data_IF_897252544813
#
_entry.id   IF_897252544813
#
_cell.length_a   1.000
_cell.length_b   1.000
_cell.length_c   1.000
_cell.angle_alpha   90.00
_cell.angle_beta   90.00
_cell.angle_gamma   90.00
#
_symmetry.space_group_name_H-M   'P 1'
#
loop_
_entity.id
_entity.type
_entity.pdbx_description
1 polymer ?
#
# COMPACT_ATOMS: atom_id res chain seq x y z
N UNK A 1 69.26 -26.97 35.92
CA UNK A 1 70.17 -27.91 36.12
C UNK A 1 68.98 -28.79 36.96
N UNK A 2 68.97 -29.86 35.99
CA UNK A 2 67.72 -30.75 36.76
C UNK A 2 66.28 -30.41 36.76
N UNK A 3 65.53 -31.09 36.52
CA UNK A 3 65.24 -32.48 36.68
C UNK A 3 64.94 -33.09 38.00
N UNK A 4 63.68 -33.44 38.30
CA UNK A 4 62.72 -34.39 37.67
C UNK A 4 61.64 -34.70 38.52
N UNK A 5 60.51 -34.45 37.14
CA UNK A 5 59.25 -35.83 38.59
C UNK A 5 59.06 -36.80 39.35
N UNK A 6 58.20 -36.50 40.12
CA UNK A 6 56.48 -36.58 40.33
C UNK A 6 56.13 -36.68 41.40
N UNK A 7 54.45 -36.92 41.82
CA UNK A 7 53.31 -37.32 40.98
C UNK A 7 52.15 -36.98 41.96
N UNK A 8 50.61 -37.21 41.82
CA UNK A 8 49.93 -37.04 42.76
C UNK A 8 49.40 -36.22 43.51
N UNK A 9 48.78 -35.16 42.37
CA UNK A 9 47.80 -34.11 42.75
C UNK A 9 46.30 -34.61 41.99
N UNK A 10 45.77 -35.49 43.35
CA UNK A 10 44.05 -35.88 43.41
C UNK A 10 43.58 -34.47 43.50
N UNK A 11 42.80 -33.95 42.20
CA UNK A 11 42.48 -32.68 42.09
C UNK A 11 40.65 -32.59 43.41
N UNK A 12 40.94 -32.30 44.57
CA UNK A 12 39.82 -31.55 45.24
C UNK A 12 39.15 -30.59 44.59
N UNK A 13 38.01 -30.51 44.83
CA UNK A 13 36.81 -29.75 44.99
C UNK A 13 37.21 -28.31 43.77
N UNK A 14 36.14 -28.32 42.47
CA UNK A 14 35.61 -27.15 42.82
C UNK A 14 33.92 -27.18 42.95
N UNK A 15 33.13 -26.35 43.46
CA UNK A 15 31.77 -26.54 43.89
C UNK A 15 31.30 -25.85 42.52
N UNK A 16 30.05 -25.90 42.33
CA UNK A 16 29.08 -25.73 41.16
C UNK A 16 27.82 -25.21 42.44
N UNK A 17 27.62 -23.41 42.27
CA UNK A 17 26.74 -23.45 43.06
C UNK A 17 25.20 -23.91 42.97
N UNK A 18 24.88 -24.56 43.96
CA UNK A 18 23.58 -24.80 44.43
C UNK A 18 22.90 -23.40 44.54
N UNK A 19 22.29 -22.22 43.45
CA UNK A 19 22.04 -21.25 43.88
C UNK A 19 20.40 -21.58 44.65
N UNK A 20 20.29 -21.59 45.95
CA UNK A 20 19.46 -21.24 46.93
C UNK A 20 18.68 -20.14 46.42
N UNK A 21 17.74 -20.49 45.41
CA UNK A 21 16.86 -19.25 45.22
C UNK A 21 15.88 -18.81 46.57
N UNK A 22 16.02 -17.36 46.88
CA UNK A 22 15.49 -17.12 48.22
C UNK A 22 13.75 -17.61 48.26
N UNK A 23 13.22 -18.17 49.29
CA UNK A 23 12.00 -18.38 49.47
C UNK A 23 11.05 -17.44 49.14
N UNK A 24 11.18 -16.49 48.96
CA UNK A 24 9.66 -15.84 48.20
C UNK A 24 9.51 -16.26 46.43
N UNK A 25 10.99 -16.72 45.99
CA UNK A 25 11.03 -16.76 44.42
C UNK A 25 10.53 -18.14 44.33
N UNK A 26 10.76 -19.25 45.76
CA UNK A 26 10.09 -20.37 45.68
C UNK A 26 9.00 -20.66 45.79
N UNK A 27 8.22 -19.77 46.61
CA UNK A 27 7.09 -19.64 46.29
C UNK A 27 6.17 -18.80 45.57
N UNK A 28 6.99 -18.44 44.27
CA UNK A 28 6.05 -18.57 43.26
C UNK A 28 6.33 -19.05 42.24
N UNK A 29 7.38 -19.69 42.02
CA UNK A 29 7.51 -21.05 41.43
C UNK A 29 6.10 -22.04 41.85
N UNK A 30 6.31 -22.09 42.88
CA UNK A 30 5.43 -23.28 43.75
C UNK A 30 3.89 -22.69 43.10
N UNK A 31 3.53 -21.74 43.48
CA UNK A 31 2.44 -21.26 42.77
C UNK A 31 2.34 -21.19 41.31
N UNK A 32 3.38 -20.48 40.19
CA UNK A 32 3.30 -20.95 38.76
C UNK A 32 3.39 -22.72 38.36
N UNK A 33 3.98 -23.66 38.95
CA UNK A 33 3.65 -24.73 39.37
C UNK A 33 2.18 -25.21 39.51
N UNK A 34 1.35 -25.06 40.67
CA UNK A 34 0.36 -25.75 40.95
C UNK A 34 -0.38 -24.99 39.76
N UNK A 35 -0.51 -23.98 39.31
CA UNK A 35 -1.43 -23.07 38.42
C UNK A 35 -1.45 -24.39 36.87
N UNK A 36 -0.45 -24.39 36.34
CA UNK A 36 0.43 -25.33 35.40
C UNK A 36 -0.23 -26.40 35.67
N UNK A 37 0.12 -27.30 36.88
CA UNK A 37 -0.70 -28.74 36.65
C UNK A 37 -1.40 -28.69 37.01
N UNK A 38 -2.76 -27.41 37.16
CA UNK A 38 -4.15 -27.51 37.52
C UNK A 38 -4.54 -27.26 36.34
N UNK A 39 -4.33 -27.01 34.92
CA UNK A 39 -4.33 -26.53 34.07
C UNK A 39 -4.46 -27.73 33.12
N UNK A 40 -3.09 -28.58 33.35
CA UNK A 40 -2.48 -29.47 32.65
C UNK A 40 -3.93 -30.98 32.90
N UNK A 41 -4.03 -30.73 34.29
CA UNK A 41 -5.33 -31.67 34.62
C UNK A 41 -6.52 -31.49 34.52
N UNK A 42 -7.09 -29.93 33.93
CA UNK A 42 -8.10 -30.13 33.39
C UNK A 42 -8.58 -30.23 32.32
N UNK A 43 -7.12 -30.11 31.01
CA UNK A 43 -6.89 -30.32 30.30
C UNK A 43 -6.71 -31.80 29.75
N UNK A 44 -6.35 -32.56 30.69
CA UNK A 44 -6.80 -34.45 30.53
C UNK A 44 -8.12 -34.71 31.14
N UNK A 45 -8.26 -34.01 31.79
CA UNK A 45 -9.93 -34.63 32.25
C UNK A 45 -10.70 -34.12 30.91
N UNK A 46 -10.82 -32.95 30.51
CA UNK A 46 -11.19 -33.10 28.89
C UNK A 46 -11.11 -33.82 28.34
N UNK A 47 -9.46 -34.14 27.92
CA UNK A 47 -9.54 -35.41 26.61
C UNK A 47 -9.93 -36.74 27.29
N UNK A 48 -9.88 -37.17 28.71
CA UNK A 48 -10.58 -38.15 29.28
C UNK A 48 -12.01 -37.95 29.12
N UNK A 49 -12.86 -37.09 29.25
CA UNK A 49 -14.39 -37.08 28.67
C UNK A 49 -14.63 -37.68 27.50
N UNK A 50 -13.92 -37.02 26.16
CA UNK A 50 -13.86 -36.84 25.22
C UNK A 50 -13.69 -38.26 24.49
N UNK A 51 -12.34 -38.65 24.74
CA UNK A 51 -12.21 -40.21 24.84
C UNK A 51 -13.37 -41.76 25.42
N UNK A 52 -13.68 -41.24 26.38
CA UNK A 52 -14.92 -41.94 27.11
C UNK A 52 -16.19 -42.05 26.49
N UNK A 53 -16.52 -40.65 25.40
CA UNK A 53 -17.41 -40.65 24.65
C UNK A 53 -17.38 -41.11 23.44
N UNK A 54 -16.22 -41.17 22.50
CA UNK A 54 -16.03 -41.52 21.36
C UNK A 54 -15.54 -43.19 21.49
N UNK A 55 -15.43 -44.08 22.94
CA UNK A 55 -15.33 -45.81 22.46
C UNK A 55 -16.21 -46.01 22.87
N UNK A 56 -16.94 -46.91 21.72
CA UNK A 56 -18.05 -47.88 21.46
C UNK A 56 -18.24 -48.73 22.84
N UNK A 57 -19.85 -48.62 23.35
CA UNK A 57 -19.64 -49.48 24.79
C UNK A 57 -18.73 -50.86 25.00
N UNK A 58 -18.25 -51.34 23.70
CA UNK A 58 -17.85 -52.69 24.14
C UNK A 58 -16.53 -52.47 24.44
N UNK A 59 -15.77 -51.86 24.14
CA UNK A 59 -14.14 -51.82 24.31
C UNK A 59 -13.52 -50.83 25.28
N UNK A 60 -14.87 -50.97 26.87
CA UNK A 60 -14.58 -50.53 27.88
C UNK A 60 -13.35 -51.50 28.25
N UNK A 61 -11.54 -51.39 28.56
CA UNK A 61 -10.88 -51.75 28.93
C UNK A 61 -10.37 -51.51 30.52
N UNK A 62 -10.38 -52.15 31.46
CA UNK A 62 -10.54 -52.10 33.14
C UNK A 62 -9.89 -50.96 33.49
N UNK A 63 -9.68 -49.95 33.80
CA UNK A 63 -9.08 -48.73 34.56
C UNK A 63 -8.12 -49.27 35.09
N UNK A 64 -6.90 -49.03 35.11
CA UNK A 64 -5.78 -49.30 35.45
C UNK A 64 -5.48 -48.87 37.23
N UNK A 65 -6.73 -48.14 37.73
CA UNK A 65 -7.15 -48.24 38.98
C UNK A 65 -6.86 -48.81 40.10
N UNK A 66 -7.36 -50.01 39.27
CA UNK A 66 -7.92 -51.50 40.09
C UNK A 66 -6.69 -52.67 40.43
N UNK A 67 -5.65 -52.23 39.63
CA UNK A 67 -4.36 -52.89 39.99
C UNK A 67 -3.65 -52.58 41.24
N UNK A 68 -3.82 -53.13 42.59
CA UNK A 68 -3.23 -52.52 43.71
C UNK A 68 -1.93 -53.17 43.84
N UNK A 69 -0.68 -53.31 42.77
CA UNK A 69 0.78 -53.36 43.40
C UNK A 69 1.10 -53.05 44.61
N UNK A 70 1.59 -53.99 45.48
CA UNK A 70 2.16 -54.00 46.58
C UNK A 70 3.66 -53.43 46.21
N UNK A 71 3.92 -52.87 46.96
CA UNK A 71 5.35 -51.95 46.78
C UNK A 71 6.45 -53.17 47.12
N UNK A 72 6.01 -54.61 47.62
CA UNK A 72 6.71 -55.41 48.17
C UNK A 72 7.04 -56.72 46.67
N UNK A 73 6.68 -56.52 45.75
CA UNK A 73 7.10 -57.22 44.57
C UNK A 73 7.90 -56.55 43.82
N UNK A 74 8.13 -55.61 43.62
CA UNK A 74 8.94 -54.74 42.68
C UNK A 74 10.40 -55.28 42.82
N UNK A 75 10.83 -55.72 43.63
CA UNK A 75 12.21 -56.33 44.46
C UNK A 75 12.24 -57.58 43.78
N UNK A 76 11.80 -58.37 43.22
CA UNK A 76 11.82 -59.97 42.71
C UNK A 76 12.38 -59.98 41.28
N UNK A 77 12.11 -58.84 40.64
CA UNK A 77 12.01 -59.21 39.29
C UNK A 77 13.45 -59.16 38.40
N UNK A 78 14.71 -58.94 39.01
CA UNK A 78 15.88 -58.97 38.45
C UNK A 78 16.12 -60.27 37.88
N UNK A 79 15.66 -60.86 37.17
CA UNK A 79 15.16 -62.26 36.70
C UNK A 79 15.65 -62.72 34.91
N UNK A 80 16.76 -61.80 34.47
CA UNK A 80 17.55 -63.06 33.33
C UNK A 80 16.82 -63.14 32.42
N UNK A 81 15.91 -62.77 31.47
CA UNK A 81 16.12 -62.90 29.91
C UNK A 81 15.44 -61.61 28.97
N UNK A 82 16.83 -61.74 28.17
CA UNK A 82 16.71 -62.05 27.02
C UNK A 82 16.14 -60.72 25.83
N UNK A 83 17.58 -59.65 25.64
CA UNK A 83 16.87 -58.36 24.45
C UNK A 83 15.93 -58.88 23.14
N UNK A 84 15.48 -58.34 22.58
CA UNK A 84 14.87 -58.33 21.33
C UNK A 84 14.71 -56.48 20.81
N UNK A 85 15.29 -56.09 20.79
CA UNK A 85 15.43 -54.50 20.28
C UNK A 85 14.07 -54.82 19.13
N UNK A 86 13.18 -53.64 19.29
CA UNK A 86 12.47 -52.95 18.59
C UNK A 86 12.23 -51.38 19.42
N UNK A 87 12.89 -50.36 19.20
CA UNK A 87 12.97 -49.84 17.51
C UNK A 87 11.35 -49.26 16.89
N UNK A 88 10.60 -49.57 17.75
CA UNK A 88 9.78 -47.95 17.46
C UNK A 88 10.26 -47.00 19.19
N UNK A 89 10.60 -45.67 18.50
CA UNK A 89 10.04 -44.46 19.35
C UNK A 89 8.87 -44.15 19.29
N UNK A 90 8.33 -44.40 20.11
CA UNK A 90 6.91 -44.02 20.28
C UNK A 90 6.64 -42.31 20.62
N UNK A 91 6.80 -41.54 18.76
CA UNK A 91 6.28 -40.68 19.01
C UNK A 91 4.54 -40.48 19.48
N UNK A 92 4.69 -40.11 20.45
CA UNK A 92 3.44 -39.24 21.04
C UNK A 92 3.22 -38.42 19.91
N UNK A 93 2.11 -39.08 19.62
CA UNK A 93 1.25 -38.21 18.42
C UNK A 93 0.49 -36.60 19.22
N UNK A 94 1.32 -35.96 20.08
CA UNK A 94 0.54 -34.61 20.34
C UNK A 94 -0.37 -33.95 19.27
N UNK A 95 -1.57 -33.84 19.72
CA UNK A 95 -2.74 -33.16 18.92
C UNK A 95 -2.37 -31.78 18.70
N UNK A 96 -2.19 -31.64 17.53
CA UNK A 96 -1.93 -30.07 17.32
C UNK A 96 -2.77 -28.89 17.88
N UNK A 97 -2.20 -27.50 18.16
CA UNK A 97 -3.13 -26.68 19.11
C UNK A 97 -4.93 -26.47 18.47
N UNK A 98 -4.41 -26.71 16.61
CA UNK A 98 -5.64 -26.38 16.29
C UNK A 98 -6.76 -27.31 16.78
N UNK A 99 -6.46 -28.92 16.47
CA UNK A 99 -6.94 -30.32 17.32
C UNK A 99 -7.48 -29.79 18.65
N UNK A 100 -6.58 -29.06 19.53
CA UNK A 100 -7.17 -29.20 20.93
C UNK A 100 -8.02 -27.94 20.99
N UNK A 101 -8.09 -27.06 20.27
CA UNK A 101 -9.04 -25.69 20.35
C UNK A 101 -10.73 -26.68 19.63
N UNK A 102 -10.12 -27.38 18.79
CA UNK A 102 -11.92 -27.87 18.38
C UNK A 102 -12.51 -28.86 18.90
N UNK A 103 -11.48 -29.80 19.70
CA UNK A 103 -11.68 -30.71 20.57
C UNK A 103 -12.46 -29.69 22.29
N UNK A 104 -12.02 -28.87 22.53
CA UNK A 104 -12.19 -27.80 23.35
C UNK A 104 -13.60 -26.69 23.18
N UNK A 105 -13.53 -26.49 22.31
CA UNK A 105 -14.73 -26.50 21.24
C UNK A 105 -16.28 -27.40 21.56
N UNK A 106 -15.76 -28.49 21.22
CA UNK A 106 -16.92 -29.20 21.18
C UNK A 106 -17.41 -29.80 22.48
N UNK A 107 -16.13 -30.22 23.50
CA UNK A 107 -16.80 -30.21 24.80
C UNK A 107 -17.28 -29.15 25.56
N UNK A 108 -17.13 -27.83 25.65
CA UNK A 108 -17.79 -26.87 25.58
C UNK A 108 -19.28 -26.72 25.72
N UNK A 109 -19.61 -27.22 23.97
CA UNK A 109 -21.01 -27.10 23.49
C UNK A 109 -21.60 -28.30 24.12
N UNK A 110 -21.02 -29.87 24.49
CA UNK A 110 -21.65 -30.75 24.71
C UNK A 110 -21.62 -30.49 26.31
N UNK A 111 -21.09 -29.94 27.53
CA UNK A 111 -20.94 -29.66 28.62
C UNK A 111 -22.28 -28.61 28.29
N UNK A 112 -22.25 -27.59 27.70
CA UNK A 112 -23.13 -26.60 27.96
C UNK A 112 -24.75 -27.46 27.68
N UNK A 113 -24.92 -28.46 26.92
CA UNK A 113 -26.14 -28.95 26.56
C UNK A 113 -26.41 -30.05 27.93
N UNK A 114 -25.55 -30.32 28.40
CA UNK A 114 -25.58 -31.53 30.00
C UNK A 114 -25.86 -30.52 30.28
N UNK A 115 -25.41 -29.35 30.86
CA UNK A 115 -26.06 -27.81 31.78
C UNK A 115 -27.23 -27.68 31.08
N UNK A 116 -27.60 -27.05 30.22
CA UNK A 116 -29.19 -27.24 29.31
C UNK A 116 -30.23 -28.01 30.49
N UNK A 117 -29.96 -29.39 29.77
CA UNK A 117 -30.54 -30.44 30.55
C UNK A 117 -31.32 -31.13 31.43
N UNK A 118 -29.30 -30.72 32.09
CA UNK A 118 -29.90 -30.38 33.96
C UNK A 118 -30.59 -29.52 34.30
N UNK A 119 -30.47 -28.50 34.51
CA UNK A 119 -31.16 -27.10 35.04
C UNK A 119 -33.16 -27.62 34.43
N UNK A 120 -33.20 -27.89 33.33
CA UNK A 120 -34.41 -28.05 32.43
C UNK A 120 -34.95 -29.97 33.34
N UNK A 121 -34.24 -30.51 33.64
CA UNK A 121 -34.67 -31.39 34.65
C UNK A 121 -35.33 -31.37 36.37
N UNK A 122 -34.00 -30.27 36.55
CA UNK A 122 -34.12 -29.63 38.31
C UNK A 122 -35.45 -28.61 38.15
N UNK A 123 -35.71 -27.70 37.31
CA UNK A 123 -36.73 -27.07 37.33
C UNK A 123 -38.21 -28.08 37.22
N UNK A 124 -38.29 -28.77 36.49
CA UNK A 124 -39.25 -29.90 36.15
C UNK A 124 -39.24 -30.67 37.87
N UNK A 125 -38.19 -31.11 38.33
CA UNK A 125 -38.73 -31.48 39.96
C UNK A 125 -38.80 -30.97 40.77
N UNK A 126 -38.09 -29.24 40.71
CA UNK A 126 -38.69 -28.95 41.65
C UNK A 126 -40.27 -28.02 41.37
N UNK A 127 -40.63 -27.88 40.31
CA UNK A 127 -42.09 -27.61 40.66
C UNK A 127 -42.72 -28.45 40.65
N UNK A 128 -42.29 -30.11 40.25
CA UNK A 128 -43.44 -31.17 40.81
C UNK A 128 -43.15 -30.74 42.51
N UNK A 129 -42.29 -30.66 43.08
CA UNK A 129 -42.25 -30.73 44.39
C UNK A 129 -43.20 -29.43 45.39
N UNK A 130 -43.08 -28.43 44.60
CA UNK A 130 -43.97 -27.21 45.03
C UNK A 130 -45.47 -27.57 44.75
N UNK A 131 -45.61 -28.52 43.65
CA UNK A 131 -47.26 -28.48 43.48
C UNK A 131 -47.86 -29.76 44.66
N UNK A 132 -46.62 -30.52 45.18
CA UNK A 132 -46.84 -31.32 45.96
C UNK A 132 -46.91 -30.74 47.36
N UNK A 133 -46.54 -29.72 47.83
CA UNK A 133 -46.29 -29.23 48.93
C UNK A 133 -47.68 -28.25 49.00
N UNK A 134 -47.96 -27.94 47.93
CA UNK A 134 -49.42 -26.84 47.46
C UNK A 134 -50.56 -27.79 48.05
N UNK A 135 -50.46 -28.76 47.66
CA UNK A 135 -51.99 -30.06 47.42
C UNK A 135 -51.80 -30.86 48.69
N UNK A 136 -50.66 -30.80 49.69
CA UNK A 136 -50.54 -30.85 51.23
C UNK A 136 -51.16 -29.96 51.83
N UNK A 137 -50.50 -28.32 51.79
CA UNK A 137 -50.83 -27.46 52.35
C UNK A 137 -52.73 -26.80 52.67
N UNK A 138 -53.59 -27.28 51.10
CA UNK A 138 -54.29 -27.10 50.91
C UNK A 138 -55.22 -28.41 51.86
N UNK A 139 -54.89 -29.57 51.41
CA UNK A 139 -55.46 -31.10 52.43
C UNK A 139 -55.44 -30.23 53.47
N UNK A 140 -53.95 -30.16 54.11
CA UNK A 140 -54.29 -29.62 55.80
C UNK A 140 -55.12 -29.05 56.20
N UNK A 141 -54.92 -27.57 55.53
CA UNK A 141 -56.43 -26.75 55.56
C UNK A 141 -57.66 -26.98 55.39
N UNK A 142 -57.58 -27.91 54.61
CA UNK A 142 -59.16 -28.88 54.57
C UNK A 142 -59.61 -30.09 56.09
N UNK A 143 -58.37 -30.49 56.25
CA UNK A 143 -58.36 -31.54 57.61
C UNK A 143 -58.69 -30.71 58.48
N UNK A 144 -58.16 -29.75 58.85
CA UNK A 144 -58.13 -28.53 59.86
C UNK A 144 -59.70 -27.99 59.94
N UNK A 145 -60.32 -27.39 59.13
CA UNK A 145 -61.44 -26.87 58.72
C UNK A 145 -62.67 -28.48 58.99
N UNK A 146 -62.09 -29.54 58.71
CA UNK A 146 -63.32 -30.65 58.60
C UNK A 146 -63.49 -31.28 60.08
N UNK A 147 -62.20 -30.83 60.75
CA UNK A 147 -62.50 -31.44 62.13
C UNK A 147 -63.13 -30.44 63.04
N UNK A 148 -62.80 -29.11 62.74
CA UNK A 148 -63.21 -28.22 63.58
C UNK A 148 -65.04 -27.92 63.10
N UNK A 149 -65.34 -28.14 61.97
CA UNK A 149 -66.96 -28.29 61.83
C UNK A 149 -67.35 -29.75 62.24
N UNK A 150 -66.20 -30.61 62.10
CA UNK A 150 -67.25 -32.12 63.17
C UNK A 150 -67.21 -31.68 64.45
N UNK A 151 -65.90 -31.12 65.37
CA UNK A 151 -66.29 -31.19 66.57
C UNK A 151 -67.25 -30.00 67.03
N UNK A 152 -67.60 -28.97 66.56
CA UNK A 152 -69.43 -28.33 66.13
C UNK A 152 -70.45 -28.86 66.20
N UNK A 153 -70.33 -29.09 64.25
CA UNK A 153 -72.17 -29.65 64.46
C UNK A 153 -72.07 -31.06 64.55
N UNK A 154 -71.35 -31.82 65.30
CA UNK A 154 -71.29 -33.40 65.66
C UNK A 154 -71.19 -33.05 67.31
N UNK A 155 -70.26 -33.29 67.34
CA UNK A 155 -69.63 -33.07 69.03
C UNK A 155 -70.38 -32.52 70.47
N UNK A 156 -70.06 -31.52 70.09
CA UNK A 156 -71.50 -30.02 70.76
C UNK A 156 -72.30 -30.35 70.77
N UNK A 157 -72.72 -30.67 69.50
CA UNK A 157 -74.58 -31.19 69.19
C UNK A 157 -75.06 -32.03 69.97
N UNK A 158 -74.10 -33.39 70.06
CA UNK A 158 -74.69 -34.79 70.39
C UNK A 158 -73.93 -35.05 71.67
N UNK A 159 -73.11 -34.20 72.14
CA UNK A 159 -72.12 -34.61 73.55
C UNK A 159 -73.62 -34.84 74.79
N UNK A 160 -74.43 -34.02 75.14
CA UNK A 160 -75.27 -34.67 76.11
C UNK A 160 -76.41 -35.61 75.58
N UNK A 161 -76.78 -36.30 74.08
CA UNK A 161 -77.11 -37.57 73.60
C UNK A 161 -76.75 -38.38 72.79
N UNK A 162 -75.22 -39.23 73.63
CA UNK A 162 -74.35 -40.27 72.75
C UNK A 162 -74.91 -40.79 73.60
N UNK A 163 -74.99 -42.00 72.68
CA UNK A 163 -75.85 -43.26 72.50
C UNK A 163 -77.16 -43.67 72.36
N UNK A 164 -78.28 -42.45 71.84
CA UNK A 164 -79.42 -41.94 71.47
C UNK A 164 -79.32 -42.33 69.78
N UNK A 165 -80.60 -42.80 69.35
CA UNK A 165 -81.11 -42.91 67.89
C UNK A 165 -80.77 -41.89 67.26
N UNK A 166 -81.17 -40.80 67.57
CA UNK A 166 -81.03 -39.47 67.20
C UNK A 166 -79.77 -38.58 66.48
N UNK A 167 -78.82 -39.07 67.85
CA UNK A 167 -77.39 -38.94 67.53
C UNK A 167 -76.72 -39.66 66.42
N UNK A 168 -76.73 -41.24 66.39
CA UNK A 168 -76.53 -41.51 65.66
C UNK A 168 -77.06 -41.37 63.62
N UNK A 169 -78.40 -40.85 63.46
CA UNK A 169 -79.15 -40.27 62.68
C UNK A 169 -78.32 -38.71 62.11
N UNK A 170 -78.01 -38.28 63.10
CA UNK A 170 -77.47 -36.76 63.09
C UNK A 170 -75.96 -36.95 62.31
N UNK A 171 -74.98 -38.22 62.78
CA UNK A 171 -73.75 -38.42 62.14
C UNK A 171 -73.99 -39.26 61.02
N UNK A 172 -74.80 -40.19 60.63
CA UNK A 172 -75.17 -40.42 59.47
C UNK A 172 -75.65 -39.45 58.36
N UNK A 173 -76.20 -37.95 58.83
CA UNK A 173 -76.83 -37.12 57.75
C UNK A 173 -75.25 -36.44 57.56
N UNK A 174 -74.78 -36.49 58.18
CA UNK A 174 -72.74 -35.02 58.53
C UNK A 174 -72.60 -36.59 56.80
N UNK A 175 -72.08 -37.59 57.33
CA UNK A 175 -71.47 -38.33 56.14
C UNK A 175 -72.32 -38.16 55.15
N UNK A 176 -73.14 -38.21 54.91
CA UNK A 176 -74.45 -38.29 53.57
C UNK A 176 -73.84 -36.90 52.85
N UNK A 177 -74.03 -35.94 53.82
CA UNK A 177 -74.19 -34.29 53.44
C UNK A 177 -72.43 -33.89 53.26
N UNK A 178 -71.40 -34.46 54.20
CA UNK A 178 -70.20 -34.80 53.18
C UNK A 178 -69.22 -35.28 51.82
N UNK A 179 -70.16 -36.51 52.16
CA UNK A 179 -70.07 -37.22 51.20
C UNK A 179 -70.56 -36.54 49.51
N UNK A 180 -71.97 -36.11 49.54
CA UNK A 180 -72.23 -34.88 48.42
C UNK A 180 -71.67 -33.88 48.06
N UNK A 181 -70.51 -32.95 49.28
CA UNK A 181 -70.25 -31.94 49.02
C UNK A 181 -68.51 -32.36 48.65
N UNK A 182 -68.24 -33.61 48.97
CA UNK A 182 -66.45 -33.73 47.93
C UNK A 182 -67.07 -34.55 46.45
N UNK A 183 -68.24 -35.34 46.54
CA UNK A 183 -68.82 -35.49 45.09
C UNK A 183 -68.99 -34.12 44.21
N UNK A 184 -69.32 -33.12 44.50
CA UNK A 184 -69.81 -31.81 43.71
C UNK A 184 -68.29 -30.90 43.77
N UNK A 185 -67.41 -31.31 44.68
CA UNK A 185 -65.81 -30.75 44.23
C UNK A 185 -65.13 -31.76 43.40
N UNK A 186 -64.87 -33.42 43.44
CA UNK A 186 -64.79 -34.06 42.57
C UNK A 186 -65.21 -33.40 41.07
N UNK A 187 -66.23 -33.53 40.81
CA UNK A 187 -66.88 -32.75 39.36
C UNK A 187 -66.19 -31.60 38.93
N UNK A 188 -66.64 -30.61 40.06
CA UNK A 188 -65.57 -29.17 39.75
C UNK A 188 -64.21 -29.52 38.81
N UNK A 189 -63.48 -29.81 39.75
CA UNK A 189 -61.92 -30.47 39.18
C UNK A 189 -62.05 -31.02 38.26
N UNK A 190 -62.81 -31.81 38.03
CA UNK A 190 -62.73 -32.74 36.43
C UNK A 190 -62.99 -31.48 35.73
N UNK A 191 -64.24 -30.81 35.31
CA UNK A 191 -64.16 -29.82 34.30
C UNK A 191 -63.79 -28.44 34.25
N UNK A 192 -63.09 -28.39 35.47
CA UNK A 192 -61.52 -27.20 35.39
C UNK A 192 -60.12 -28.02 34.37
N UNK A 193 -60.31 -29.87 34.87
CA UNK A 193 -59.32 -29.91 34.60
C UNK A 193 -59.17 -30.17 32.74
N UNK A 194 -60.59 -30.49 32.42
CA UNK A 194 -60.63 -30.76 31.17
C UNK A 194 -60.55 -29.27 30.40
N UNK A 195 -60.45 -28.30 30.66
CA UNK A 195 -60.91 -26.72 30.91
C UNK A 195 -59.58 -26.50 30.24
N UNK A 196 -58.29 -26.98 31.33
CA UNK A 196 -56.64 -26.79 31.49
C UNK A 196 -56.36 -27.47 30.35
N UNK A 197 -56.68 -28.30 29.98
CA UNK A 197 -56.69 -29.39 28.93
C UNK A 197 -56.72 -29.00 27.28
N UNK A 198 -57.73 -28.20 27.10
CA UNK A 198 -57.89 -27.69 26.07
C UNK A 198 -57.14 -26.35 25.85
N UNK A 199 -56.93 -25.37 27.02
CA UNK A 199 -56.23 -24.42 26.85
C UNK A 199 -54.80 -24.77 26.73
N UNK A 200 -54.05 -26.26 27.48
CA UNK A 200 -52.90 -26.27 27.01
C UNK A 200 -52.58 -26.22 25.44
N UNK A 201 -53.75 -27.69 25.37
CA UNK A 201 -53.28 -27.75 23.70
C UNK A 201 -53.84 -26.25 22.69
N UNK A 202 -54.37 -25.44 22.89
CA UNK A 202 -54.51 -24.05 22.86
C UNK A 202 -52.86 -23.46 22.47
N UNK A 203 -52.79 -23.67 23.52
CA UNK A 203 -51.44 -22.71 23.40
C UNK A 203 -50.25 -23.10 23.35
N UNK A 204 -50.21 -24.98 22.96
CA UNK A 204 -49.10 -25.74 22.09
C UNK A 204 -49.32 -25.20 20.77
N UNK A 205 -50.95 -25.24 20.33
CA UNK A 205 -50.53 -25.14 18.94
C UNK A 205 -50.61 -23.37 18.49
N UNK A 206 -50.51 -22.72 19.36
CA UNK A 206 -50.20 -21.33 19.19
C UNK A 206 -48.54 -21.45 19.01
N UNK A 207 -48.07 -21.91 20.10
CA UNK A 207 -46.73 -21.71 19.81
C UNK A 207 -46.06 -22.48 18.99
N UNK A 208 -46.36 -23.50 18.13
CA UNK A 208 -46.04 -24.11 16.75
C UNK A 208 -46.25 -23.51 15.96
N UNK A 209 -47.76 -22.58 15.83
CA UNK A 209 -48.18 -21.51 14.51
C UNK A 209 -47.00 -20.55 14.51
N UNK A 210 -45.91 -20.06 15.63
CA UNK A 210 -45.25 -18.93 15.95
C UNK A 210 -43.76 -19.47 15.89
N UNK A 211 -43.81 -20.80 15.80
CA UNK A 211 -42.17 -22.15 15.36
C UNK A 211 -42.20 -21.84 13.88
N UNK A 212 -43.69 -22.66 13.29
CA UNK A 212 -44.07 -22.16 11.97
C UNK A 212 -44.19 -20.83 11.30
N UNK A 213 -44.85 -20.50 12.10
CA UNK A 213 -45.22 -19.05 11.35
C UNK A 213 -44.08 -18.37 11.59
N UNK A 214 -42.81 -18.54 12.20
CA UNK A 214 -41.73 -17.99 12.59
C UNK A 214 -40.29 -18.23 11.00
N UNK A 215 -41.48 -18.23 10.15
CA UNK A 215 -40.83 -18.28 8.69
C UNK A 215 -39.93 -16.68 8.49
N UNK A 216 -38.91 -16.14 9.02
CA UNK A 216 -38.13 -15.35 9.02
C UNK A 216 -36.71 -15.84 9.29
N UNK A 217 -36.46 -16.20 7.93
CA UNK A 217 -35.05 -16.85 8.06
C UNK A 217 -34.93 -18.19 8.22
N UNK A 218 -34.73 -19.57 8.15
CA UNK A 218 -34.23 -20.56 8.68
C UNK A 218 -32.31 -20.49 8.43
N UNK A 219 -32.02 -21.42 8.96
CA UNK A 219 -30.54 -21.32 9.09
C UNK A 219 -29.76 -21.90 8.10
N UNK A 220 -30.24 -21.89 6.89
CA UNK A 220 -30.20 -22.50 5.10
C UNK A 220 -30.33 -21.14 4.55
N UNK A 221 -31.20 -20.26 4.63
CA UNK A 221 -31.02 -18.38 3.90
C UNK A 221 -30.70 -17.69 5.13
N UNK A 222 -29.49 -17.67 6.49
CA UNK A 222 -28.33 -17.58 6.61
C UNK A 222 -26.93 -17.61 6.41
N UNK A 223 -27.33 -18.99 6.01
CA UNK A 223 -25.95 -19.83 5.18
C UNK A 223 -26.15 -19.31 3.82
N UNK A 224 -26.78 -19.37 3.02
CA UNK A 224 -27.24 -19.02 2.08
C UNK A 224 -26.40 -17.19 1.68
N UNK A 225 -27.30 -16.38 2.62
CA UNK A 225 -26.72 -15.17 2.82
C UNK A 225 -25.29 -15.16 2.68
N UNK A 226 -24.58 -15.87 3.73
CA UNK A 226 -23.32 -15.80 4.11
C UNK A 226 -22.13 -16.08 2.83
N UNK A 227 -22.63 -16.97 2.17
CA UNK A 227 -21.80 -17.62 0.80
C UNK A 227 -22.06 -16.70 -0.08
N UNK A 228 -23.16 -16.09 -0.46
CA UNK A 228 -23.60 -15.05 -1.45
C UNK A 228 -22.53 -13.31 -1.24
N UNK A 229 -22.29 -13.55 0.14
CA UNK A 229 -22.03 -12.26 0.48
C UNK A 229 -20.42 -12.69 0.24
N UNK A 230 -19.89 -13.87 0.72
CA UNK A 230 -18.56 -13.79 0.33
C UNK A 230 -18.06 -13.80 -1.11
N UNK A 231 -19.12 -14.57 -1.98
CA UNK A 231 -18.75 -14.53 -3.09
C UNK A 231 -19.32 -13.10 -3.55
N UNK A 232 -19.71 -12.06 -3.42
CA UNK A 232 -19.41 -10.80 -3.86
C UNK A 232 -18.07 -10.21 -3.08
N UNK A 233 -18.02 -10.42 -2.01
CA UNK A 233 -16.62 -9.58 -1.44
C UNK A 233 -15.63 -10.09 -2.55
N UNK A 234 -15.17 -11.54 -2.84
CA UNK A 234 -14.81 -12.13 -3.63
C UNK A 234 -14.04 -11.30 -5.18
N UNK A 235 -15.10 -11.22 -5.05
CA UNK A 235 -15.45 -10.19 -6.68
C UNK A 235 -15.25 -9.10 -6.24
N UNK A 236 -15.48 -8.47 -5.37
CA UNK A 236 -15.08 -6.66 -5.52
C UNK A 236 -13.43 -7.01 -4.84
N UNK A 237 -13.02 -7.88 -4.66
CA UNK A 237 -11.60 -8.27 -4.09
C UNK A 237 -10.54 -8.06 -5.69
N UNK A 238 -11.47 -9.16 -6.20
CA UNK A 238 -10.80 -9.34 -7.97
C UNK A 238 -10.72 -8.00 -8.42
N UNK A 239 -11.79 -7.28 -8.79
CA UNK A 239 -12.08 -5.80 -9.49
C UNK A 239 -11.01 -4.74 -9.08
N UNK A 240 -11.17 -4.83 -7.69
CA UNK A 240 -10.46 -4.23 -7.16
C UNK A 240 -8.61 -4.41 -7.22
N UNK A 241 -8.02 -5.31 -7.68
CA UNK A 241 -7.15 -6.05 -8.19
C UNK A 241 -7.00 -5.93 -9.47
N UNK A 242 -7.59 -5.87 -10.20
CA UNK A 242 -7.76 -5.41 -12.13
C UNK A 242 -7.66 -3.85 -12.15
N UNK A 243 -8.73 -3.45 -11.33
CA UNK A 243 -8.39 -2.18 -11.59
C UNK A 243 -7.07 -1.23 -11.22
N UNK A 244 -6.39 -1.73 -10.10
CA UNK A 244 -5.25 -1.54 -9.89
C UNK A 244 -4.00 -1.97 -10.83
N UNK A 245 -4.50 -2.84 -11.53
CA UNK A 245 -3.25 -3.20 -12.51
C UNK A 245 -3.35 -1.98 -13.42
N UNK A 246 -4.86 -1.68 -14.06
CA UNK A 246 -5.16 -0.85 -14.84
C UNK A 246 -4.30 0.33 -14.91
N UNK A 247 -4.84 0.91 -13.40
CA UNK A 247 -4.51 2.17 -13.00
C UNK A 247 -2.57 2.33 -13.43
N UNK A 248 -1.89 1.11 -12.71
CA UNK A 248 -0.26 0.81 -13.12
C UNK A 248 0.29 1.26 -14.26
N UNK A 249 -0.56 0.07 -14.90
CA UNK A 249 -0.51 0.08 -17.06
C UNK A 249 -0.76 1.29 -17.20
N UNK A 250 -1.40 1.90 -17.03
CA UNK A 250 -2.33 3.31 -17.43
C UNK A 250 -1.12 4.29 -17.12
N UNK A 251 -0.45 4.08 -15.98
CA UNK A 251 0.43 5.45 -15.24
C UNK A 251 1.82 5.29 -16.27
N UNK A 252 1.95 3.71 -16.43
CA UNK A 252 3.57 3.48 -16.76
C UNK A 252 3.54 3.85 -18.03
N UNK A 253 2.39 4.16 -19.19
CA UNK A 253 1.89 4.44 -20.44
C UNK A 253 1.97 5.96 -20.58
N UNK A 254 1.40 6.47 -19.83
CA UNK A 254 1.67 7.64 -19.25
C UNK A 254 2.58 8.38 -19.50
N UNK A 255 3.93 7.68 -18.83
CA UNK A 255 5.69 8.05 -18.65
C UNK A 255 5.96 7.95 -19.95
N UNK A 256 5.85 6.71 -20.30
CA UNK A 256 5.81 6.30 -21.70
C UNK A 256 6.17 7.48 -22.76
N UNK A 257 4.55 7.93 -22.84
CA UNK A 257 4.45 8.85 -23.83
C UNK A 257 4.99 10.12 -23.53
N UNK A 258 5.02 10.64 -22.30
CA UNK A 258 5.67 11.65 -21.85
C UNK A 258 7.09 11.31 -22.26
N UNK A 259 7.55 10.66 -22.16
CA UNK A 259 9.89 10.67 -22.61
C UNK A 259 9.59 10.42 -23.94
N UNK A 260 8.61 10.08 -25.25
CA UNK A 260 8.60 10.32 -26.25
C UNK A 260 8.03 11.73 -27.02
N UNK A 261 7.52 12.22 -25.86
CA UNK A 261 6.85 13.75 -26.75
C UNK A 261 8.29 14.37 -25.86
N UNK A 262 8.86 14.41 -24.95
CA UNK A 262 10.01 15.12 -24.84
C UNK A 262 11.05 14.63 -25.84
N UNK A 263 11.69 13.60 -26.52
CA UNK A 263 12.38 13.34 -27.59
C UNK A 263 12.12 14.08 -28.81
N UNK A 264 10.74 13.68 -29.08
CA UNK A 264 10.15 14.05 -30.33
C UNK A 264 10.17 15.84 -30.33
N UNK A 265 10.12 16.41 -28.87
CA UNK A 265 10.20 18.21 -28.69
C UNK A 265 11.80 18.63 -29.03
N UNK A 266 12.60 17.55 -28.72
CA UNK A 266 14.25 17.64 -28.42
C UNK A 266 14.64 17.99 -30.28
N UNK A 267 14.03 16.82 -31.00
CA UNK A 267 14.22 16.43 -32.48
C UNK A 267 14.05 17.42 -33.01
N UNK A 268 12.48 18.00 -32.68
CA UNK A 268 12.15 19.25 -33.19
C UNK A 268 13.10 20.40 -33.45
N UNK A 269 13.71 20.57 -31.80
CA UNK A 269 14.25 21.64 -31.91
C UNK A 269 15.84 21.84 -32.48
N UNK A 270 16.21 20.40 -32.60
CA UNK A 270 17.37 20.20 -33.48
C UNK A 270 17.24 20.74 -34.88
N UNK A 271 15.99 19.92 -35.65
CA UNK A 271 15.93 20.27 -37.02
C UNK A 271 15.50 21.79 -36.88
N UNK A 272 15.10 22.46 -36.13
CA UNK A 272 14.79 23.96 -35.79
C UNK A 272 16.37 24.52 -36.04
N UNK A 273 17.07 24.10 -35.29
CA UNK A 273 18.49 24.32 -35.24
C UNK A 273 19.60 24.47 -36.47
N UNK A 274 19.52 23.10 -36.76
CA UNK A 274 19.85 22.60 -38.40
C UNK A 274 19.35 23.65 -39.75
N UNK A 275 17.95 23.63 -39.65
CA UNK A 275 17.78 24.61 -40.39
C UNK A 275 18.15 25.92 -40.57
N UNK A 276 18.41 26.52 -39.61
CA UNK A 276 19.06 27.76 -39.01
C UNK A 276 20.88 27.88 -39.59
N UNK A 277 21.21 27.03 -39.04
CA UNK A 277 22.93 26.42 -39.54
C UNK A 277 23.02 26.50 -41.16
N UNK A 278 22.02 25.92 -41.84
CA UNK A 278 22.00 25.33 -43.32
C UNK A 278 21.62 26.87 -43.98
N UNK A 279 20.69 27.51 -43.14
CA UNK A 279 20.62 29.22 -43.86
C UNK A 279 21.66 29.57 -43.76
N UNK A 280 22.32 30.34 -42.50
CA UNK A 280 23.25 30.36 -42.58
C UNK A 280 25.08 30.25 -43.59
N UNK A 281 24.87 29.05 -43.47
CA UNK A 281 25.93 28.07 -44.66
C UNK A 281 26.11 28.37 -46.07
N UNK A 282 23.94 28.66 -46.49
CA UNK A 282 23.80 29.04 -47.92
C UNK A 282 24.09 30.72 -48.28
N UNK A 283 23.53 31.75 -47.10
CA UNK A 283 24.06 32.83 -46.91
C UNK A 283 25.95 33.34 -47.22
N UNK A 284 26.45 32.12 -46.58
CA UNK A 284 27.88 32.00 -46.89
C UNK A 284 28.67 32.08 -47.82
N UNK A 285 28.12 30.90 -48.36
CA UNK A 285 28.12 30.13 -50.09
C UNK A 285 27.64 31.28 -51.01
N UNK A 286 26.57 31.70 -50.86
CA UNK A 286 26.16 32.82 -51.42
C UNK A 286 26.71 33.87 -51.87
N UNK A 287 27.64 34.19 -50.62
CA UNK A 287 28.99 35.45 -50.79
C UNK A 287 30.02 34.70 -51.13
N UNK A 288 30.43 33.78 -51.09
CA UNK A 288 31.72 33.03 -51.19
C UNK A 288 31.67 33.19 -52.85
N UNK A 289 30.55 32.45 -53.51
CA UNK A 289 30.43 32.58 -54.87
C UNK A 289 30.45 33.93 -55.88
N UNK A 290 29.94 35.12 -55.41
CA UNK A 290 29.82 36.52 -55.62
C UNK A 290 31.43 37.13 -55.28
N UNK A 291 32.08 36.73 -54.26
CA UNK A 291 33.14 37.12 -53.63
C UNK A 291 34.61 36.43 -55.14
N UNK A 292 34.06 35.15 -55.20
CA UNK A 292 35.07 34.19 -56.28
C UNK A 292 34.71 34.47 -57.88
N UNK A 293 33.47 35.12 -58.41
CA UNK A 293 33.25 35.89 -59.50
C UNK A 293 34.12 37.07 -59.73
N UNK A 294 33.71 37.94 -58.98
CA UNK A 294 34.44 39.25 -58.62
C UNK A 294 35.97 39.00 -58.88
N UNK A 295 36.62 38.22 -58.28
CA UNK A 295 37.93 37.58 -58.18
C UNK A 295 38.47 37.26 -59.51
N UNK A 296 37.67 36.50 -60.32
CA UNK A 296 37.97 35.87 -61.53
C UNK A 296 37.62 37.09 -62.09
N UNK A 297 36.88 37.90 -62.63
CA UNK A 297 36.81 39.26 -63.26
C UNK A 297 37.76 39.68 -62.97
N UNK A 298 38.56 40.39 -61.89
CA UNK A 298 39.80 41.02 -61.73
C UNK A 298 40.80 40.77 -62.00
N UNK A 299 40.69 39.15 -61.61
CA UNK A 299 42.14 38.54 -62.38
C UNK A 299 42.29 38.64 -63.78
N UNK A 300 41.44 38.80 -64.78
CA UNK A 300 40.42 38.30 -66.03
C UNK A 300 40.89 40.24 -66.42
N UNK A 301 40.86 41.19 -65.95
CA UNK A 301 41.21 42.58 -66.29
C UNK A 301 43.00 42.68 -65.97
N UNK A 302 43.18 42.06 -64.32
CA UNK A 302 44.48 42.08 -64.70
C UNK A 302 45.45 41.32 -65.86
N UNK A 303 45.09 40.20 -66.02
CA UNK A 303 45.86 39.19 -67.23
C UNK A 303 46.11 39.74 -68.47
N UNK A 304 44.80 40.66 -69.00
CA UNK A 304 44.26 41.40 -70.40
C UNK A 304 45.57 42.26 -70.14
N UNK A 305 45.43 43.02 -69.12
CA UNK A 305 46.42 44.58 -68.81
C UNK A 305 48.18 43.88 -68.91
N UNK A 306 48.40 42.63 -67.81
CA UNK A 306 49.43 42.15 -68.39
C UNK A 306 50.23 41.17 -69.54
N UNK A 307 48.99 41.16 -70.29
CA UNK A 307 49.61 40.35 -71.94
C UNK A 307 49.54 41.86 -72.74
N UNK A 308 48.88 43.11 -72.45
CA UNK A 308 49.17 44.32 -73.18
C UNK A 308 51.03 44.86 -72.88
N UNK A 309 50.72 44.80 -71.95
CA UNK A 309 52.24 45.25 -71.03
C UNK A 309 53.03 43.99 -71.61
N UNK A 310 53.28 43.38 -72.05
CA UNK A 310 54.39 41.79 -72.23
C UNK A 310 54.41 42.21 -73.59
N UNK A 311 53.16 42.35 -74.73
CA UNK A 311 53.50 42.89 -76.14
C UNK A 311 54.14 44.12 -76.35
N UNK A 312 53.72 45.28 -75.26
CA UNK A 312 54.62 46.59 -75.66
C UNK A 312 55.94 46.24 -75.34
N UNK A 313 56.29 45.20 -74.37
CA UNK A 313 57.23 45.42 -73.99
C UNK A 313 58.31 44.67 -74.77
N UNK A 314 57.65 43.48 -75.38
CA UNK A 314 58.15 43.02 -76.31
C UNK A 314 58.73 43.33 -77.79
N UNK A 315 57.77 44.88 -78.89
CA UNK A 315 57.40 45.31 -79.45
C UNK A 315 58.53 46.29 -79.08
N UNK A 316 58.73 46.84 -78.17
CA UNK A 316 59.49 48.01 -77.40
C UNK A 316 61.35 47.60 -77.77
N UNK A 317 62.08 48.55 -78.19
CA UNK A 317 63.46 48.92 -78.82
C UNK A 317 63.72 50.25 -78.59
N UNK A 318 64.23 50.19 -77.53
CA UNK A 318 65.37 51.23 -76.94
C UNK A 318 66.46 51.82 -78.58
N UNK A 319 65.89 53.46 -78.69
CA UNK A 319 66.20 53.84 -79.64
C UNK A 319 67.67 53.72 -79.15
N UNK A 320 68.80 53.74 -80.49
CA UNK A 320 70.46 53.85 -80.47
C UNK A 320 70.65 55.06 -79.86
N UNK A 321 71.91 54.97 -78.59
CA UNK A 321 72.07 55.93 -77.79
C UNK A 321 72.52 57.59 -79.46
N UNK A 322 73.30 56.85 -80.12
CA UNK A 322 73.53 57.81 -80.92
C UNK A 322 72.64 58.74 -81.65
N UNK A 323 70.93 58.09 -81.89
CA UNK A 323 70.07 59.19 -82.46
C UNK A 323 69.84 59.88 -81.23
N UNK A 324 69.67 59.87 -80.04
CA UNK A 324 69.36 60.35 -78.49
C UNK A 324 70.41 61.69 -78.36
N UNK A 325 71.66 61.15 -78.74
CA UNK A 325 72.77 62.26 -79.17
C UNK A 325 72.73 62.47 -80.22
N UNK A 326 72.14 62.78 -81.14
CA UNK A 326 72.30 63.71 -82.64
C UNK A 326 70.92 64.76 -82.56
N UNK A 327 69.86 64.13 -81.89
CA UNK A 327 68.83 64.67 -81.25
C UNK A 327 68.74 65.43 -80.40
N UNK A 328 69.81 65.39 -79.60
CA UNK A 328 70.12 66.35 -78.38
C UNK A 328 71.00 67.51 -78.74
N UNK A 329 71.88 67.21 -79.79
CA UNK A 329 72.73 67.96 -80.62
C UNK A 329 71.99 69.09 -81.13
N UNK A 330 70.96 68.79 -82.15
CA UNK A 330 70.38 69.26 -82.88
C UNK A 330 69.20 70.27 -82.09
N UNK A 331 68.39 69.95 -81.48
CA UNK A 331 67.72 70.53 -80.26
C UNK A 331 68.82 71.99 -79.46
N UNK A 332 70.22 71.26 -79.09
CA UNK A 332 71.11 72.89 -79.01
C UNK A 332 71.24 73.64 -79.75
N UNK A 333 71.74 73.18 -81.23
CA UNK A 333 71.60 74.47 -82.12
C UNK A 333 70.45 75.09 -82.43
N UNK A 334 69.43 74.00 -82.88
CA UNK A 334 68.06 75.22 -82.52
C UNK A 334 68.10 75.73 -81.07
N UNK A 335 68.30 75.53 -80.03
CA UNK A 335 68.13 76.46 -79.22
C UNK A 335 69.70 77.84 -78.92
N UNK A 336 70.42 77.61 -79.74
CA UNK A 336 71.85 78.15 -79.67
C UNK A 336 71.05 79.22 -81.07
N UNK A 337 70.29 78.85 -81.74
CA UNK A 337 69.79 79.47 -83.10
C UNK A 337 68.49 80.57 -82.74
N UNK A 338 67.88 80.39 -81.49
CA UNK A 338 67.11 81.16 -81.01
C UNK A 338 67.46 82.22 -80.27
N UNK A 339 68.42 81.93 -80.03
CA UNK A 339 69.19 82.97 -78.75
C UNK A 339 70.07 84.02 -79.53
N UNK A 340 70.38 83.43 -81.26
CA UNK A 340 70.79 84.28 -82.17
C UNK A 340 70.07 85.16 -83.06
N UNK A 341 68.70 85.02 -82.72
CA UNK A 341 67.85 85.52 -83.80
C UNK A 341 67.02 86.83 -82.27
N UNK A 342 66.85 85.98 -80.84
CA UNK A 342 67.09 86.88 -80.00
C UNK A 342 67.77 88.63 -79.40
N UNK A 343 68.84 87.86 -79.96
CA UNK A 343 69.82 89.27 -80.08
C UNK A 343 69.92 90.16 -81.17
N UNK A 344 69.64 89.13 -82.47
CA UNK A 344 69.24 90.58 -83.74
C UNK A 344 67.94 90.98 -83.48
N UNK A 345 67.14 90.72 -83.27
CA UNK A 345 66.13 91.49 -82.44
C UNK A 345 66.30 92.71 -81.85
N UNK A 346 66.83 92.32 -80.43
CA UNK A 346 67.33 93.13 -80.03
C UNK A 346 68.07 94.17 -80.20
N UNK A 347 69.10 93.80 -81.07
CA UNK A 347 69.96 95.05 -81.81
C UNK A 347 68.85 95.97 -82.83
N UNK A 348 68.28 95.62 -83.10
CA UNK A 348 67.27 96.06 -84.34
C UNK A 348 66.04 96.94 -83.31
N UNK A 349 65.81 96.63 -82.23
CA UNK A 349 64.99 97.27 -81.83
C UNK A 349 66.25 98.59 -81.08
N UNK A 350 67.40 98.43 -80.13
CA UNK A 350 68.40 99.04 -80.25
C UNK A 350 68.65 100.20 -81.13
N UNK A 351 68.43 99.73 -82.16
CA UNK A 351 69.06 100.95 -83.48
C UNK A 351 67.71 101.63 -84.06
N UNK A 352 66.57 100.59 -83.69
CA UNK A 352 65.08 101.78 -84.07
C UNK A 352 64.61 102.72 -82.84
N UNK A 353 65.11 102.30 -81.56
CA UNK A 353 64.53 102.71 -80.24
C UNK A 353 66.03 103.97 -80.66
N UNK A 354 67.04 103.97 -81.03
CA UNK A 354 68.71 105.22 -81.60
C UNK A 354 67.53 106.10 -82.79
N UNK A 355 67.40 105.55 -83.42
CA UNK A 355 66.21 106.21 -84.83
C UNK A 355 65.49 107.52 -84.22
N UNK A 356 64.23 106.42 -83.50
CA UNK A 356 63.33 107.18 -83.25
C UNK A 356 64.06 108.35 -81.98
N UNK A 357 65.11 108.56 -81.44
CA UNK A 357 65.79 109.47 -80.35
C UNK A 357 65.83 110.75 -81.04
N UNK A 358 66.71 109.95 -82.68
CA UNK A 358 67.14 111.19 -83.48
C UNK A 358 66.39 111.81 -84.21
N UNK A 359 65.18 110.90 -84.56
CA UNK A 359 63.78 111.38 -85.66
C UNK A 359 63.08 112.32 -84.56
N UNK A 360 62.72 112.36 -83.39
CA UNK A 360 61.82 112.99 -82.34
C UNK A 360 63.10 114.31 -82.07
N UNK A 361 64.22 114.61 -81.70
CA UNK A 361 65.12 115.31 -81.75
C UNK A 361 64.84 116.16 -83.44
N UNK A 362 65.02 115.91 -84.18
CA UNK A 362 65.11 116.34 -85.84
C UNK A 362 63.34 117.05 -86.05
N UNK A 363 62.09 116.48 -85.16
CA UNK A 363 61.21 116.67 -85.36
C UNK A 363 61.24 118.11 -84.44
N UNK A 364 61.53 118.08 -83.25
CA UNK A 364 61.74 119.04 -82.01
C UNK A 364 62.34 120.43 -82.82
N UNK A 365 62.90 119.95 -83.36
CA UNK A 365 64.07 121.77 -84.70
C UNK A 365 63.33 121.93 -85.64
N UNK A 366 62.52 121.00 -86.58
CA UNK A 366 61.67 121.40 -87.22
C UNK A 366 60.53 122.22 -86.71
N UNK A 367 59.87 121.65 -85.50
CA UNK A 367 58.43 122.74 -84.81
C UNK A 367 59.28 123.95 -84.24
N UNK A 368 60.70 124.10 -84.27
CA UNK A 368 60.71 125.26 -83.88
C UNK A 368 61.38 126.32 -85.39
N UNK A 369 61.26 126.01 -86.18
CA UNK A 369 61.97 126.34 -87.07
C UNK A 369 60.44 126.91 -88.44
N UNK A 370 59.67 126.16 -87.87
CA UNK A 370 57.97 126.64 -88.97
C UNK A 370 57.26 127.72 -88.17
N UNK A 371 57.59 128.36 -86.92
CA UNK A 371 56.78 129.44 -86.63
C UNK A 371 57.54 131.16 -87.03
N UNK A 372 58.72 130.69 -87.87
CA UNK A 372 59.40 132.00 -89.21
C UNK A 372 59.45 132.17 -90.33
N UNK A 373 57.96 132.39 -90.67
CA UNK A 373 58.27 133.02 -92.01
C UNK A 373 57.46 132.47 -93.39
N UNK A 374 56.16 132.72 -93.54
CA UNK A 374 55.93 132.66 -95.21
C UNK A 374 54.70 134.02 -95.36
N UNK A 375 55.19 135.38 -96.50
CA UNK A 375 54.48 136.22 -96.93
C UNK A 375 53.81 135.61 -97.98
N UNK A 376 52.88 136.72 -98.14
CA UNK A 376 52.34 137.08 -99.56
C UNK A 376 51.09 136.38 -100.19
N UNK A 377 49.57 137.20 -99.37
CA UNK A 377 48.35 137.76 -100.20
C UNK A 377 47.36 138.41 -98.98
#
# INVERSE_FOLDING_TARGET
MTDDDSESNLTESQAGDENELPVIQLCGLVEELSYGNSALRIETEMFEKYYNRLEPRDHRHARLSDIKVSSTEYAQLRGRRKSKARAGLDRVISLTVEQKCELVQKELEDTKEELRHMRANAERDLQHHEAIIEEADIRWAEVQRAMNDFEKDILKTISKKKGSILATQKVMKYIEDMNRRRDNVKDKLRLKNVSLKVQRKKMLLQLRQKEEGGEALHDVDFQQLKIENAQLLETIEARNQELIQLKLTSGNTLQILNTYKSKLHEGLEMSISLDKEMALIKELLEKIERETVQAEEDRAKAEYVNNKLRKQLAEFRAPPVMLYVQEKIMNGELENSIKTWERKVEITEMTLRGYHKTWNKMKTTCEQLQTTGTPGK
#
